data_IF_797508613262
#
_entry.id   IF_797508613262
#
_cell.length_a   1.000
_cell.length_b   1.000
_cell.length_c   1.000
_cell.angle_alpha   90.00
_cell.angle_beta   90.00
_cell.angle_gamma   90.00
#
_symmetry.space_group_name_H-M   'P 1'
#
loop_
_entity.id
_entity.type
_entity.pdbx_description
1 polymer ?
#
# COMPACT_ATOMS: atom_id res chain seq x y z
N UNK A 1 -13.23 -1.31 25.06
CA UNK A 1 -14.11 -1.51 24.04
C UNK A 1 -14.58 -2.41 23.14
N UNK A 2 -15.67 -2.54 22.67
CA UNK A 2 -16.13 -2.90 21.74
C UNK A 2 -15.46 -3.06 20.18
N UNK A 3 -14.73 -4.41 19.81
CA UNK A 3 -14.59 -4.34 18.42
C UNK A 3 -15.76 -3.94 17.34
N UNK A 4 -15.84 -3.15 16.45
CA UNK A 4 -16.04 -3.02 15.66
C UNK A 4 -15.96 -4.24 14.51
N UNK A 5 -16.90 -4.92 14.27
CA UNK A 5 -17.13 -5.42 13.07
C UNK A 5 -16.66 -4.69 12.24
N UNK A 6 -15.67 -5.47 11.25
CA UNK A 6 -15.20 -5.30 9.99
C UNK A 6 -15.82 -5.69 9.19
N UNK A 7 -16.41 -4.81 7.88
CA UNK A 7 -17.84 -5.16 6.69
C UNK A 7 -16.99 -5.33 5.66
N UNK A 8 -15.69 -4.89 5.19
CA UNK A 8 -14.78 -4.69 4.19
C UNK A 8 -13.22 -4.54 4.55
N UNK A 9 -12.46 -5.45 3.95
CA UNK A 9 -11.17 -5.19 3.82
C UNK A 9 -10.71 -4.97 3.21
N UNK A 10 -9.58 -4.18 2.35
CA UNK A 10 -9.26 -3.91 0.90
C UNK A 10 -7.59 -3.81 1.43
N UNK A 11 -7.02 -4.10 0.66
CA UNK A 11 -5.76 -4.61 0.63
C UNK A 11 -5.46 -5.75 1.91
N UNK A 12 -4.05 -5.82 1.93
CA UNK A 12 -3.21 -7.01 2.62
C UNK A 12 -3.10 -6.91 4.03
N UNK A 13 -3.88 -7.48 5.19
CA UNK A 13 -2.79 -7.83 6.71
C UNK A 13 -1.78 -8.16 6.69
N UNK A 14 -0.91 -7.43 7.31
CA UNK A 14 0.04 -8.31 7.96
C UNK A 14 0.16 -9.54 8.77
N UNK A 15 0.36 -11.00 8.38
CA UNK A 15 0.47 -12.30 9.42
C UNK A 15 1.74 -12.12 10.28
N UNK A 16 1.71 -12.72 11.07
CA UNK A 16 3.14 -13.12 12.00
C UNK A 16 3.96 -13.78 11.21
N UNK A 17 2.94 -15.11 10.57
CA UNK A 17 3.68 -16.06 9.81
C UNK A 17 3.94 -15.56 8.42
N UNK A 18 3.55 -14.30 7.63
CA UNK A 18 4.05 -13.67 6.76
C UNK A 18 5.06 -12.86 6.91
N UNK A 19 5.25 -12.38 8.01
CA UNK A 19 6.44 -11.31 8.10
C UNK A 19 7.79 -12.50 8.55
N UNK A 20 7.47 -13.46 9.78
CA UNK A 20 8.33 -14.42 9.64
C UNK A 20 8.93 -15.10 8.25
N UNK A 21 8.40 -15.41 7.75
CA UNK A 21 8.67 -16.29 6.37
C UNK A 21 8.98 -14.87 6.02
N UNK A 22 8.55 -13.78 4.75
CA UNK A 22 9.51 -13.30 3.95
C UNK A 22 10.80 -12.70 4.84
N UNK A 23 10.46 -12.23 6.14
CA UNK A 23 11.92 -12.31 6.87
C UNK A 23 12.99 -13.17 6.40
N UNK A 24 12.71 -14.96 6.59
CA UNK A 24 13.86 -15.98 6.50
C UNK A 24 14.38 -16.04 5.03
N UNK A 25 13.20 -15.62 4.35
CA UNK A 25 14.02 -15.45 3.05
C UNK A 25 14.54 -14.47 2.63
N UNK A 26 13.99 -12.98 3.03
CA UNK A 26 15.24 -11.85 3.22
C UNK A 26 16.56 -12.13 3.46
N UNK A 27 16.81 -12.94 4.81
CA UNK A 27 18.23 -12.99 5.97
C UNK A 27 18.65 -13.90 4.73
N UNK A 28 17.91 -15.16 4.39
CA UNK A 28 18.55 -15.93 3.41
C UNK A 28 19.77 -15.44 2.59
N UNK A 29 18.98 -14.68 1.34
CA UNK A 29 19.53 -13.98 0.46
C UNK A 29 20.83 -12.54 0.70
N UNK A 30 20.73 -12.22 2.03
CA UNK A 30 21.31 -11.52 2.23
C UNK A 30 22.86 -11.75 3.23
N UNK A 31 22.66 -13.07 3.53
CA UNK A 31 23.73 -14.20 3.87
C UNK A 31 24.21 -14.81 2.93
N UNK A 32 24.03 -15.20 1.39
CA UNK A 32 24.69 -15.66 0.05
C UNK A 32 25.31 -14.40 0.13
N UNK A 33 24.82 -12.98 0.06
CA UNK A 33 25.45 -11.84 -0.79
C UNK A 33 26.90 -12.02 0.08
N UNK A 34 26.94 -11.60 1.72
CA UNK A 34 27.65 -11.47 2.41
C UNK A 34 28.51 -12.28 2.41
N UNK A 35 28.66 -13.34 1.90
CA UNK A 35 29.11 -14.99 2.23
C UNK A 35 30.06 -14.57 1.04
N UNK A 36 29.21 -14.61 -0.24
CA UNK A 36 30.00 -14.48 -1.70
C UNK A 36 31.14 -13.49 -1.95
N UNK A 37 30.77 -11.85 -1.15
CA UNK A 37 31.22 -10.59 -1.05
C UNK A 37 32.79 -11.18 -0.25
N UNK A 38 32.36 -12.12 1.13
CA UNK A 38 33.93 -12.37 1.83
C UNK A 38 34.35 -13.32 1.19
N UNK A 39 34.28 -14.31 0.23
CA UNK A 39 35.12 -14.94 -0.34
C UNK A 39 35.60 -14.06 -1.48
N UNK A 40 35.13 -13.51 -2.56
CA UNK A 40 36.06 -13.06 -3.36
C UNK A 40 36.46 -11.89 -3.26
N UNK A 41 36.45 -11.16 -1.82
CA UNK A 41 37.27 -9.88 -1.52
C UNK A 41 38.71 -10.14 -1.00
N UNK A 42 38.54 -11.27 0.20
CA UNK A 42 39.26 -10.71 1.22
C UNK A 42 40.42 -12.17 1.87
N UNK A 43 38.75 -13.40 1.37
CA UNK A 43 39.21 -14.87 2.02
C UNK A 43 39.11 -14.70 3.34
N UNK A 44 38.19 -16.05 3.43
CA UNK A 44 37.50 -16.16 4.94
C UNK A 44 38.47 -16.17 6.07
N UNK A 45 38.02 -15.75 7.10
CA UNK A 45 39.47 -15.56 8.22
C UNK A 45 37.86 -15.33 9.27
N UNK A 46 38.58 -16.29 10.60
CA UNK A 46 37.56 -15.97 11.54
C UNK A 46 37.23 -14.91 12.16
N UNK A 47 37.87 -13.53 12.32
CA UNK A 47 37.30 -12.35 12.58
C UNK A 47 36.01 -11.70 11.84
N UNK A 48 36.22 -12.25 10.41
CA UNK A 48 35.56 -11.76 9.46
C UNK A 48 34.02 -12.20 10.00
N UNK A 49 33.74 -13.62 10.58
CA UNK A 49 32.85 -14.07 10.75
C UNK A 49 32.27 -13.60 11.55
N UNK A 50 32.63 -13.07 12.78
CA UNK A 50 32.48 -12.25 13.84
C UNK A 50 31.65 -11.12 13.39
N UNK A 51 32.25 -10.46 12.38
CA UNK A 51 32.11 -9.23 11.72
C UNK A 51 30.78 -9.38 10.87
N UNK A 52 30.75 -10.35 9.96
CA UNK A 52 29.64 -10.58 9.39
C UNK A 52 28.20 -10.95 9.94
N UNK A 53 28.68 -11.63 11.17
CA UNK A 53 27.29 -12.22 11.89
C UNK A 53 26.55 -10.34 12.72
N UNK A 54 28.00 -9.89 13.43
CA UNK A 54 27.20 -8.35 13.50
C UNK A 54 26.28 -7.75 12.56
N UNK A 55 27.18 -7.48 11.49
CA UNK A 55 26.29 -6.83 10.50
C UNK A 55 25.29 -7.54 9.79
N UNK A 56 25.05 -9.05 10.03
CA UNK A 56 23.54 -9.54 9.75
C UNK A 56 22.40 -9.02 10.77
N UNK A 57 22.61 -9.12 11.92
CA UNK A 57 22.01 -8.89 12.94
C UNK A 57 21.24 -7.48 12.77
N UNK A 58 22.43 -6.63 12.64
CA UNK A 58 21.92 -5.03 12.29
C UNK A 58 21.06 -5.12 11.41
N UNK A 59 21.56 -5.32 9.81
CA UNK A 59 20.58 -5.56 8.88
C UNK A 59 18.92 -6.26 8.91
N UNK A 60 19.21 -7.26 9.85
CA UNK A 60 18.17 -7.54 10.27
C UNK A 60 16.72 -7.30 11.43
N UNK A 61 17.37 -6.46 12.13
CA UNK A 61 17.11 -5.37 13.13
C UNK A 61 16.45 -3.69 12.09
N UNK A 62 17.14 -3.70 10.97
CA UNK A 62 16.58 -2.23 10.02
C UNK A 62 15.71 -3.08 9.11
N UNK A 63 15.61 -3.86 8.53
CA UNK A 63 15.11 -4.68 7.60
C UNK A 63 13.33 -5.11 8.17
N UNK A 64 12.93 -5.91 9.26
CA UNK A 64 11.84 -6.33 9.92
C UNK A 64 11.26 -5.64 9.84
N UNK A 65 11.34 -3.98 10.20
CA UNK A 65 9.90 -2.95 10.25
C UNK A 65 9.74 -2.41 8.45
N UNK A 66 10.80 -2.54 7.91
CA UNK A 66 10.44 -2.37 6.72
C UNK A 66 9.66 -3.45 6.05
N UNK A 67 9.80 -4.33 6.24
CA UNK A 67 8.74 -5.98 5.72
C UNK A 67 7.35 -5.73 6.55
N UNK A 68 6.87 -5.20 7.20
CA UNK A 68 5.67 -4.66 7.65
C UNK A 68 4.89 -3.30 7.24
N UNK A 69 5.78 -2.42 6.49
CA UNK A 69 5.23 -1.29 5.70
C UNK A 69 4.84 -1.68 4.81
N UNK A 70 4.87 -2.67 3.62
CA UNK A 70 4.60 -3.06 2.54
C UNK A 70 2.98 -3.87 2.27
N UNK A 71 2.43 -3.90 3.71
CA UNK A 71 1.01 -4.22 4.26
C UNK A 71 0.26 -3.14 4.20
N UNK A 72 -0.44 -2.56 3.39
CA UNK A 72 -1.49 -1.59 3.36
C UNK A 72 -2.80 -2.04 3.40
N UNK A 73 -3.87 -1.44 4.25
CA UNK A 73 -5.37 -1.56 3.68
C UNK A 73 -6.08 -0.62 4.59
N UNK A 74 -7.06 -0.72 3.99
CA UNK A 74 -8.39 0.25 4.42
C UNK A 74 -9.38 -0.51 4.59
N UNK A 75 -9.85 -0.11 5.60
CA UNK A 75 -11.22 -1.05 6.58
C UNK A 75 -12.30 -0.32 6.65
N UNK A 76 -13.84 -0.79 6.00
CA UNK A 76 -15.14 -0.26 6.29
C UNK A 76 -15.30 -1.40 7.06
N UNK A 77 -16.49 -0.42 8.03
CA UNK A 77 -17.05 -0.65 9.17
C UNK A 77 -18.45 0.13 8.69
N UNK A 78 -19.65 -0.45 10.07
CA UNK A 78 -20.61 0.68 10.43
C UNK A 78 -20.55 1.97 10.25
N UNK A 79 -19.66 2.27 11.38
CA UNK A 79 -19.23 4.07 11.25
C UNK A 79 -18.44 4.71 10.78
N UNK A 80 -17.39 3.69 10.41
CA UNK A 80 -16.12 4.41 9.94
C UNK A 80 -14.97 4.21 8.63
N UNK A 81 -14.79 4.76 8.30
CA UNK A 81 -13.77 4.22 7.27
C UNK A 81 -12.42 4.62 7.91
N UNK A 82 -12.01 3.62 7.86
CA UNK A 82 -10.22 3.63 8.45
C UNK A 82 -8.92 3.00 7.87
N UNK A 83 -7.92 3.56 7.68
CA UNK A 83 -6.97 3.60 6.40
C UNK A 83 -5.34 3.40 7.56
N UNK A 84 -4.56 2.07 7.21
CA UNK A 84 -3.71 1.68 7.91
C UNK A 84 -2.28 2.06 6.87
N UNK A 85 -1.50 2.76 7.08
CA UNK A 85 -0.25 3.13 6.52
C UNK A 85 0.57 3.31 7.49
N UNK A 86 1.39 2.34 7.36
CA UNK A 86 2.56 2.70 8.18
C UNK A 86 3.94 3.06 7.79
N UNK A 87 4.24 4.67 7.27
CA UNK A 87 5.10 4.99 6.05
C UNK A 87 6.31 5.54 7.42
N UNK A 88 6.35 5.42 8.43
CA UNK A 88 7.00 6.51 9.61
C UNK A 88 8.08 4.89 9.79
N UNK A 89 9.35 4.98 10.27
CA UNK A 89 9.90 3.64 10.62
C UNK A 89 9.45 3.20 12.34
N UNK A 90 9.01 4.60 13.10
CA UNK A 90 8.91 4.09 14.57
C UNK A 90 7.34 3.54 14.30
N UNK A 91 6.74 4.25 13.36
CA UNK A 91 5.19 3.36 13.29
C UNK A 91 5.32 2.05 12.59
N UNK A 92 6.01 1.62 12.23
CA UNK A 92 6.02 0.13 11.45
C UNK A 92 7.25 -0.56 12.67
N UNK A 93 7.44 -0.30 13.42
CA UNK A 93 8.09 -0.92 14.89
C UNK A 93 6.94 -1.01 15.88
N UNK A 94 5.87 -0.17 16.22
CA UNK A 94 4.81 0.04 16.77
C UNK A 94 3.72 -0.74 16.23
N UNK A 95 3.92 -1.03 14.72
CA UNK A 95 2.87 -2.26 14.22
C UNK A 95 3.23 -3.12 14.12
N UNK A 96 4.83 -3.54 14.02
CA UNK A 96 5.12 -5.35 14.55
C UNK A 96 4.72 -5.69 15.98
N UNK A 97 5.40 -4.57 16.91
CA UNK A 97 5.01 -5.08 18.11
C UNK A 97 2.87 -5.07 18.34
N UNK A 98 2.69 -4.78 18.00
CA UNK A 98 1.43 -4.74 18.10
C UNK A 98 0.78 -6.04 17.15
N UNK A 99 1.42 -6.52 16.35
CA UNK A 99 0.78 -7.90 15.78
C UNK A 99 1.37 -8.62 16.80
N UNK A 100 3.23 -8.50 16.94
CA UNK A 100 3.34 -9.96 17.83
C UNK A 100 2.72 -10.00 19.66
N UNK A 101 2.10 -8.79 19.89
CA UNK A 101 1.37 -8.71 21.40
C UNK A 101 -0.26 -9.09 20.91
N UNK A 102 -0.14 -9.13 19.84
CA UNK A 102 -2.39 -9.47 19.55
C UNK A 102 -2.90 -8.42 19.96
N UNK A 103 -2.62 -6.91 19.42
CA UNK A 103 -3.13 -6.14 20.09
C UNK A 103 -3.90 -5.51 18.66
N UNK A 104 -5.00 -4.19 18.45
CA UNK A 104 -5.32 -3.91 17.77
C UNK A 104 -3.93 -3.08 16.67
N UNK A 105 -4.57 -3.06 15.22
CA UNK A 105 -3.93 -2.42 14.05
C UNK A 105 -3.53 -0.31 14.48
N UNK A 106 -2.71 -0.07 14.41
CA UNK A 106 -2.32 1.54 14.29
C UNK A 106 -2.72 2.00 12.70
N UNK A 107 -4.42 2.43 12.98
CA UNK A 107 -4.71 3.30 11.21
C UNK A 107 -3.68 4.99 11.52
N UNK A 108 -3.36 4.83 10.31
CA UNK A 108 -3.03 6.42 9.84
C UNK A 108 -4.03 7.20 9.88
N UNK A 109 -5.33 7.51 9.90
CA UNK A 109 -6.67 7.98 9.99
C UNK A 109 -7.90 7.10 10.60
N UNK A 110 -8.98 7.60 10.73
CA UNK A 110 -10.18 7.12 10.91
C UNK A 110 -11.16 8.02 10.75
N UNK A 111 -12.20 7.99 10.02
CA UNK A 111 -13.10 9.35 9.48
C UNK A 111 -14.65 8.49 9.73
N UNK A 112 -15.23 9.12 10.48
CA UNK A 112 -16.83 8.90 10.62
C UNK A 112 -17.50 8.91 9.01
N UNK A 113 -17.96 7.73 8.43
CA UNK A 113 -18.26 7.17 7.13
C UNK A 113 -19.81 8.95 7.00
N UNK A 114 -20.65 8.98 8.28
CA UNK A 114 -21.43 10.38 7.86
C UNK A 114 -20.67 11.54 7.71
N UNK A 115 -19.96 11.50 8.11
CA UNK A 115 -18.65 13.22 7.82
C UNK A 115 -18.08 13.63 6.40
N UNK A 116 -18.01 12.23 5.30
CA UNK A 116 -17.41 11.80 4.33
C UNK A 116 -18.59 12.65 3.69
N UNK A 117 -18.21 13.58 2.08
CA UNK A 117 -19.02 14.67 1.49
C UNK A 117 -19.20 13.22 0.15
N UNK A 118 -17.50 13.41 -0.29
CA UNK A 118 -17.26 12.77 -1.76
C UNK A 118 -15.80 11.98 -1.62
N UNK A 119 -15.89 11.00 -2.68
CA UNK A 119 -14.61 10.08 -2.77
C UNK A 119 -13.89 10.34 -4.55
N UNK A 120 -13.09 11.07 -4.76
CA UNK A 120 -12.72 11.59 -5.92
C UNK A 120 -11.80 9.75 -5.57
N UNK A 121 -11.79 9.77 -7.22
CA UNK A 121 -11.00 8.71 -7.62
C UNK A 121 -9.78 9.23 -9.09
N UNK A 122 -8.24 9.26 -8.73
CA UNK A 122 -7.64 9.91 -9.82
C UNK A 122 -6.24 8.87 -9.51
N UNK A 123 -4.99 9.04 -10.35
CA UNK A 123 -4.06 8.58 -10.27
C UNK A 123 -2.73 9.52 -10.32
N UNK A 124 -1.59 9.09 -9.90
CA UNK A 124 0.03 9.44 -10.28
C UNK A 124 0.79 8.43 -10.75
N UNK A 125 1.55 9.73 -11.70
CA UNK A 125 2.59 9.22 -12.54
C UNK A 125 3.42 8.56 -11.40
N UNK A 126 4.09 7.29 -11.35
CA UNK A 126 5.31 7.07 -10.56
C UNK A 126 6.56 6.21 -11.61
N UNK A 127 7.40 6.55 -11.32
CA UNK A 127 8.42 5.64 -11.95
C UNK A 127 9.15 4.81 -10.92
N UNK A 128 8.94 3.43 -11.60
CA UNK A 128 9.07 2.59 -10.83
C UNK A 128 10.72 1.95 -11.48
N UNK A 129 11.14 0.86 -11.21
CA UNK A 129 12.48 0.34 -11.34
C UNK A 129 12.48 0.36 -12.91
N UNK A 130 14.27 0.58 -13.49
CA UNK A 130 14.25 0.96 -14.97
C UNK A 130 13.54 1.62 -15.41
N UNK A 131 13.07 2.47 -14.94
CA UNK A 131 12.86 4.18 -15.22
C UNK A 131 11.21 3.48 -16.16
N UNK A 132 10.04 2.16 -15.50
CA UNK A 132 9.23 1.54 -16.10
C UNK A 132 8.12 2.82 -15.49
N UNK A 133 7.03 3.57 -16.11
CA UNK A 133 5.87 4.23 -15.75
C UNK A 133 5.08 3.11 -15.25
N UNK A 134 4.49 3.81 -13.77
CA UNK A 134 3.57 3.22 -13.14
C UNK A 134 2.51 4.26 -12.63
N UNK A 135 1.28 3.86 -12.75
CA UNK A 135 0.32 4.59 -12.56
C UNK A 135 -0.37 3.91 -10.60
N UNK A 136 -0.37 4.89 -9.95
CA UNK A 136 -0.87 4.13 -8.92
C UNK A 136 -2.31 5.15 -8.75
N UNK A 137 -3.12 4.27 -8.05
CA UNK A 137 -4.67 5.11 -7.98
C UNK A 137 -4.55 5.49 -6.42
N UNK A 138 -5.23 6.67 -6.32
CA UNK A 138 -5.50 7.15 -5.05
C UNK A 138 -7.00 7.46 -4.80
N UNK A 139 -7.62 7.60 -3.72
CA UNK A 139 -8.71 8.36 -3.20
C UNK A 139 -8.42 9.64 -2.82
N UNK A 140 -8.88 10.83 -3.10
CA UNK A 140 -9.06 11.91 -2.45
C UNK A 140 -10.84 12.06 -1.52
N UNK A 141 -10.85 12.05 -0.59
CA UNK A 141 -12.10 11.99 0.30
C UNK A 141 -12.69 13.68 0.84
N UNK A 142 -13.39 14.26 0.32
CA UNK A 142 -14.05 15.24 0.96
C UNK A 142 -14.45 15.64 1.71
N UNK A 143 -14.51 15.85 2.88
CA UNK A 143 -14.91 16.10 4.43
C UNK A 143 -16.38 17.11 4.36
N UNK A 144 -17.29 17.10 5.05
CA UNK A 144 -18.14 18.25 4.99
C UNK A 144 -17.47 19.09 5.42
N UNK A 145 -16.92 19.02 6.43
CA UNK A 145 -16.33 20.40 6.73
C UNK A 145 -15.76 21.21 6.06
N UNK A 146 -15.01 20.90 4.34
CA UNK A 146 -14.27 21.42 3.66
C UNK A 146 -12.55 20.23 3.41
N UNK A 147 -12.39 20.05 4.66
CA UNK A 147 -11.09 19.25 4.37
C UNK A 147 -11.22 17.89 3.46
N UNK A 148 -9.95 17.85 3.09
CA UNK A 148 -9.47 16.78 2.07
C UNK A 148 -8.29 15.87 2.41
N UNK A 149 -8.52 14.55 2.24
CA UNK A 149 -7.48 13.57 2.97
C UNK A 149 -7.24 12.39 1.30
N UNK A 150 -5.98 12.68 1.53
CA UNK A 150 -5.85 11.46 0.06
C UNK A 150 -5.09 10.34 0.38
N UNK A 151 -5.05 9.11 0.07
CA UNK A 151 -4.80 8.11 0.30
C UNK A 151 -4.41 6.87 -0.78
N UNK A 152 -4.24 5.95 -0.97
CA UNK A 152 -4.07 4.77 -2.19
C UNK A 152 -5.31 4.36 -1.79
N UNK A 153 -6.15 3.91 -2.74
CA UNK A 153 -6.88 3.57 -3.19
C UNK A 153 -6.73 1.63 -3.02
N UNK A 154 -5.29 1.64 -3.07
CA UNK A 154 -4.65 -0.35 -2.35
C UNK A 154 -5.60 -1.01 -3.30
N UNK A 155 -6.06 -0.73 -4.68
CA UNK A 155 -6.58 -1.58 -5.66
C UNK A 155 -6.05 -3.02 -6.17
N UNK A 156 -5.86 -4.06 -5.46
CA UNK A 156 -5.54 -5.24 -5.53
C UNK A 156 -5.54 -6.41 -6.17
N UNK A 157 -4.92 -7.68 -5.65
CA UNK A 157 -5.64 -9.29 -6.03
C UNK A 157 -7.26 -9.00 -6.46
N UNK A 158 -7.53 -8.32 -5.31
CA UNK A 158 -9.47 -8.36 -5.28
C UNK A 158 -10.08 -7.50 -5.22
N UNK A 159 -10.25 -7.28 -6.89
CA UNK A 159 -11.19 -6.27 -7.35
C UNK A 159 -12.11 -6.27 -6.61
N UNK A 160 -12.83 -7.51 -6.69
CA UNK A 160 -14.54 -7.42 -6.39
C UNK A 160 -14.36 -6.68 -4.51
N UNK A 161 -13.64 -7.32 -4.11
CA UNK A 161 -13.89 -6.88 -2.42
C UNK A 161 -13.97 -5.12 -2.22
N UNK A 162 -13.00 -4.76 -3.68
CA UNK A 162 -12.90 -3.36 -3.72
C UNK A 162 -14.08 -2.82 -3.99
N UNK A 163 -14.17 -2.91 -5.10
CA UNK A 163 -15.73 -2.81 -5.80
C UNK A 163 -17.11 -2.30 -5.17
N UNK A 164 -17.18 -3.92 -4.11
CA UNK A 164 -18.52 -4.26 -3.46
C UNK A 164 -18.23 -2.98 -1.94
N UNK A 165 -16.75 -2.70 -1.81
CA UNK A 165 -17.01 -1.85 -0.49
C UNK A 165 -17.06 -0.44 -0.84
N UNK A 166 -16.84 -0.02 -2.39
CA UNK A 166 -17.33 1.27 -2.88
C UNK A 166 -18.96 1.26 -2.76
N UNK A 167 -19.15 0.44 -3.66
CA UNK A 167 -20.81 0.40 -3.89
C UNK A 167 -21.52 0.44 -2.06
N UNK A 168 -20.80 -0.79 -1.31
CA UNK A 168 -21.81 -0.29 -0.10
C UNK A 168 -21.55 1.21 0.40
N UNK A 169 -20.43 1.91 0.27
CA UNK A 169 -20.19 3.23 0.79
C UNK A 169 -21.51 3.98 0.13
N UNK A 170 -21.29 3.97 -1.19
CA UNK A 170 -22.44 4.92 -2.46
C UNK A 170 -24.07 4.51 -1.79
N UNK A 171 -24.21 3.42 -1.83
CA UNK A 171 -25.79 2.78 -1.48
C UNK A 171 -26.08 3.36 -0.15
N UNK A 172 -25.56 2.80 0.82
CA UNK A 172 -25.96 2.81 2.49
C UNK A 172 -25.84 4.17 2.79
N UNK A 173 -24.69 4.92 2.25
CA UNK A 173 -24.14 6.45 3.02
C UNK A 173 -24.48 7.41 1.98
N UNK A 174 -24.75 6.97 0.95
CA UNK A 174 -24.86 8.54 0.19
C UNK A 174 -23.64 8.89 -0.48
N UNK A 175 -22.37 8.46 -0.36
CA UNK A 175 -21.66 8.86 -0.80
C UNK A 175 -21.35 8.89 -2.06
N UNK A 176 -21.05 10.53 -2.97
CA UNK A 176 -20.78 10.70 -4.01
C UNK A 176 -19.32 9.97 -4.93
N UNK A 177 -19.35 9.05 -5.15
CA UNK A 177 -17.90 8.58 -5.82
C UNK A 177 -17.60 9.17 -7.35
N UNK A 178 -16.82 10.31 -7.51
CA UNK A 178 -16.24 11.44 -9.07
C UNK A 178 -15.31 9.99 -9.54
N UNK A 179 -15.70 9.61 -10.25
CA UNK A 179 -14.61 8.71 -11.44
C UNK A 179 -14.85 9.01 -12.77
N UNK A 180 -14.15 10.43 -12.99
CA UNK A 180 -14.73 11.18 -13.59
C UNK A 180 -13.52 10.28 -15.09
N UNK A 181 -12.93 9.49 -15.05
CA UNK A 181 -12.20 8.24 -15.90
C UNK A 181 -12.78 7.20 -16.17
N UNK A 182 -14.06 6.92 -15.54
CA UNK A 182 -14.30 5.44 -15.58
C UNK A 182 -13.14 4.42 -15.10
N UNK A 183 -12.32 4.50 -13.99
CA UNK A 183 -11.64 4.01 -13.61
C UNK A 183 -12.47 2.78 -13.10
N UNK A 184 -12.91 2.41 -12.25
CA UNK A 184 -14.17 1.55 -11.83
C UNK A 184 -14.87 0.85 -12.53
N UNK A 185 -15.31 1.18 -14.00
CA UNK A 185 -16.27 0.44 -14.97
C UNK A 185 -14.81 -0.01 -15.58
N UNK A 186 -13.91 0.16 -15.92
CA UNK A 186 -12.71 -0.72 -16.07
C UNK A 186 -12.01 -1.78 -15.68
N UNK A 187 -11.75 -1.48 -14.20
CA UNK A 187 -11.93 -2.49 -13.12
C UNK A 187 -12.68 -3.76 -12.76
N UNK A 188 -13.98 -3.30 -13.19
CA UNK A 188 -14.64 -4.30 -12.98
C UNK A 188 -14.79 -5.04 -14.44
N UNK A 189 -14.30 -4.73 -15.78
CA UNK A 189 -13.72 -5.64 -16.61
C UNK A 189 -13.12 -6.66 -16.41
N UNK A 190 -13.01 -7.82 -16.70
CA UNK A 190 -11.92 -8.66 -16.98
C UNK A 190 -11.18 -8.53 -18.01
N UNK A 191 -11.95 -8.25 -19.26
CA UNK A 191 -10.97 -8.39 -20.36
C UNK A 191 -9.63 -6.78 -20.44
N UNK A 192 -10.17 -5.84 -19.73
CA UNK A 192 -9.48 -4.78 -19.55
C UNK A 192 -8.14 -4.37 -18.78
N UNK A 193 -6.99 -3.70 -19.28
CA UNK A 193 -5.99 -3.56 -18.43
C UNK A 193 -5.74 -2.41 -17.78
N UNK A 194 -6.21 -1.98 -16.97
CA UNK A 194 -6.36 -0.61 -16.04
C UNK A 194 -5.01 0.31 -16.20
N UNK A 195 -3.70 -0.78 -16.19
CA UNK A 195 -2.16 -0.08 -16.79
C UNK A 195 -2.06 0.63 -18.06
N UNK A 196 -2.76 0.11 -19.04
CA UNK A 196 -2.47 0.23 -20.65
C UNK A 196 -3.62 1.61 -20.80
N UNK A 197 -5.20 1.18 -20.20
CA UNK A 197 -6.49 2.14 -20.06
C UNK A 197 -5.62 3.70 -19.68
N UNK A 198 -5.19 3.17 -18.46
CA UNK A 198 -4.65 4.93 -17.94
C UNK A 198 -3.43 5.70 -18.78
N UNK A 199 -2.13 4.44 -19.22
CA UNK A 199 -0.94 4.88 -20.29
C UNK A 199 -2.11 5.86 -21.84
N UNK A 200 -2.99 4.80 -22.00
CA UNK A 200 -3.50 5.50 -23.46
C UNK A 200 -4.27 7.20 -23.04
N UNK A 201 -4.41 7.01 -22.23
CA UNK A 201 -5.83 8.66 -21.55
C UNK A 201 -4.25 9.80 -21.43
N UNK A 202 -3.35 9.47 -20.98
CA UNK A 202 -1.76 10.30 -20.33
C UNK A 202 -1.17 10.74 -21.56
N UNK A 203 -1.24 9.84 -23.11
CA UNK A 203 -0.87 9.74 -23.99
C UNK A 203 -1.46 10.87 -24.64
N UNK A 204 -2.86 10.34 -24.78
CA UNK A 204 -3.87 11.49 -25.23
C UNK A 204 -3.90 12.56 -24.54
N UNK A 205 -3.47 13.04 -23.59
CA UNK A 205 -3.30 14.56 -23.05
C UNK A 205 -2.13 14.98 -23.49
N UNK A 206 -1.28 14.56 -23.48
CA UNK A 206 0.47 14.96 -23.72
C UNK A 206 0.55 15.52 -25.10
N UNK A 207 -0.57 14.50 -26.49
CA UNK A 207 -0.47 15.27 -27.32
C UNK A 207 -1.36 16.24 -28.09
N UNK A 208 -2.56 16.62 -26.82
CA UNK A 208 -3.63 17.42 -27.01
C UNK A 208 -2.92 18.14 -26.47
N UNK A 209 -2.62 18.96 -25.61
CA UNK A 209 -1.94 19.49 -24.96
C UNK A 209 -0.53 20.21 -25.98
N UNK A 210 0.26 19.53 -26.71
CA UNK A 210 1.43 19.50 -28.13
C UNK A 210 0.76 19.86 -29.24
N UNK A 211 -0.72 19.85 -29.72
CA UNK A 211 -1.01 20.51 -30.54
C UNK A 211 -1.90 22.09 -30.54
N UNK A 212 -1.97 22.42 -29.50
CA UNK A 212 -2.30 24.38 -28.88
C UNK A 212 -1.21 25.09 -29.18
N UNK A 213 -0.12 25.20 -29.55
CA UNK A 213 1.25 25.88 -29.50
C UNK A 213 1.36 26.18 -31.28
N UNK A 214 0.95 25.29 -32.14
CA UNK A 214 1.23 25.85 -34.00
C UNK A 214 0.19 26.50 -34.40
#
# INVERSE_FOLDING_TARGET
>A
MKKSKKLFVVGDKSSKTGIIFISLITFFFVAVQIGNSANTLIGFNKNWGIFAGILFVIIGVFEIPVVVATWKHWDISEEYLEYYDNNDYFQQWRYLISIFKGREDVCAFKIRLTEIKSIKIYWNRQYAHYSTINYTIYFGVALKDGSILTFRSLIGSDKKGFLDALNYLKERYFIEIDDAYNVLGVLADPNQNLHEYIQKIEKNRFLGEGMKDD
#
